data_IF_595196088403
#
_entry.id   IF_595196088403
#
_cell.length_a   1.000
_cell.length_b   1.000
_cell.length_c   1.000
_cell.angle_alpha   90.00
_cell.angle_beta   90.00
_cell.angle_gamma   90.00
#
_symmetry.space_group_name_H-M   'P 1'
#
loop_
_entity.id
_entity.type
_entity.pdbx_description
1 polymer ?
#
# COMPACT_ATOMS: atom_id res chain seq x y z
N UNK A 1 -22.60 1.32 -13.10
CA UNK A 1 -22.07 2.61 -12.24
C UNK A 1 -20.58 2.49 -12.48
N UNK A 2 -20.25 3.87 -12.93
CA UNK A 2 -18.76 4.32 -12.80
C UNK A 2 -18.46 4.98 -11.42
N UNK A 3 -17.65 4.48 -10.86
CA UNK A 3 -16.85 5.82 -10.13
C UNK A 3 -15.39 5.78 -10.20
N UNK A 4 -14.80 6.97 -9.84
CA UNK A 4 -14.24 7.78 -10.13
C UNK A 4 -12.90 7.49 -8.79
N UNK A 5 -12.09 7.20 -8.69
CA UNK A 5 -10.80 6.96 -7.54
C UNK A 5 -10.37 7.78 -7.68
N UNK A 6 -9.95 9.01 -6.73
CA UNK A 6 -9.16 9.70 -6.71
C UNK A 6 -8.12 9.83 -5.24
N UNK A 7 -6.70 10.07 -5.67
CA UNK A 7 -5.67 10.25 -4.46
C UNK A 7 -4.79 11.09 -4.70
N UNK A 8 -4.69 12.43 -4.35
CA UNK A 8 -4.08 13.21 -4.12
C UNK A 8 -2.89 13.63 -3.22
N UNK A 9 -1.91 13.92 -3.83
CA UNK A 9 -1.09 13.71 -3.21
C UNK A 9 -0.41 15.54 -3.21
N UNK A 10 0.98 15.68 -2.13
CA UNK A 10 1.21 16.90 -2.51
C UNK A 10 1.37 17.58 -3.79
N UNK A 11 1.96 16.68 -4.85
CA UNK A 11 2.60 17.51 -6.36
C UNK A 11 2.17 16.34 -7.30
N UNK A 12 1.40 15.19 -6.60
CA UNK A 12 1.01 14.50 -7.56
C UNK A 12 -0.59 13.81 -7.78
N UNK A 13 -1.45 13.35 -8.81
CA UNK A 13 -2.31 13.03 -8.74
C UNK A 13 -2.83 11.82 -9.22
N UNK A 14 -3.25 10.34 -8.34
CA UNK A 14 -3.59 9.21 -9.18
C UNK A 14 -5.46 9.30 -9.40
N UNK A 15 -5.57 8.19 -10.83
CA UNK A 15 -6.72 8.37 -10.52
C UNK A 15 -7.30 6.89 -10.85
N UNK A 16 -8.31 6.63 -11.31
CA UNK A 16 -8.93 5.63 -11.96
C UNK A 16 -10.41 5.24 -11.91
N UNK A 17 -10.47 4.93 -13.25
CA UNK A 17 -12.10 5.28 -13.39
C UNK A 17 -12.54 3.90 -13.31
N UNK A 18 -13.56 3.21 -12.59
CA UNK A 18 -13.80 2.04 -12.37
C UNK A 18 -15.48 1.95 -13.08
N UNK A 19 -15.81 0.41 -13.91
CA UNK A 19 -17.33 0.44 -13.83
C UNK A 19 -17.36 -0.66 -13.01
N UNK A 20 -18.48 -0.73 -11.68
CA UNK A 20 -18.73 -1.23 -10.87
C UNK A 20 -19.45 -2.52 -10.96
N UNK A 21 -20.02 -2.35 -12.48
CA UNK A 21 -20.88 -3.89 -12.57
C UNK A 21 -20.17 -5.08 -12.84
N UNK A 22 -18.38 -4.62 -13.64
CA UNK A 22 -17.43 -5.49 -13.65
C UNK A 22 -16.87 -5.42 -12.89
N UNK A 23 -15.95 -4.70 -12.15
CA UNK A 23 -15.26 -4.41 -11.40
C UNK A 23 -14.06 -4.24 -11.93
N UNK A 24 -14.00 -3.68 -13.54
CA UNK A 24 -13.03 -3.51 -14.70
C UNK A 24 -12.50 -1.59 -14.52
N UNK A 25 -11.37 -1.64 -14.66
CA UNK A 25 -10.58 -0.50 -14.76
C UNK A 25 -11.26 -0.28 -15.97
N UNK A 26 -11.93 0.80 -16.47
CA UNK A 26 -11.86 2.07 -17.32
C UNK A 26 -10.60 2.85 -18.37
N UNK A 27 -10.07 2.89 -17.03
CA UNK A 27 -8.70 3.98 -17.38
C UNK A 27 -8.22 4.37 -15.81
N UNK A 28 -6.79 4.25 -15.79
CA UNK A 28 -6.24 4.71 -14.83
C UNK A 28 -5.08 5.74 -15.49
N UNK A 29 -4.43 6.44 -14.33
CA UNK A 29 -3.27 7.86 -14.96
C UNK A 29 -3.49 8.17 -13.53
N UNK A 30 -1.98 9.07 -14.07
CA UNK A 30 -0.86 9.16 -13.05
C UNK A 30 -1.13 11.28 -13.75
N UNK A 31 -1.22 12.07 -12.52
CA UNK A 31 -0.52 13.25 -13.01
C UNK A 31 0.47 13.70 -11.89
N UNK A 32 1.58 14.19 -12.56
CA UNK A 32 3.10 14.52 -11.82
C UNK A 32 3.31 16.40 -12.00
N UNK A 33 3.76 16.24 -11.50
CA UNK A 33 4.90 17.84 -11.17
C UNK A 33 3.46 19.00 -10.74
N UNK A 34 2.04 18.48 -10.43
CA UNK A 34 1.52 19.67 -10.48
C UNK A 34 2.09 20.85 -9.41
N UNK A 35 1.88 22.18 -9.62
CA UNK A 35 2.56 23.56 -9.42
C UNK A 35 4.03 23.47 -9.62
N UNK A 36 4.62 22.67 -10.56
CA UNK A 36 5.68 22.55 -10.73
C UNK A 36 6.52 22.55 -12.49
N UNK A 37 6.90 23.14 -12.85
CA UNK A 37 7.76 23.26 -14.26
C UNK A 37 7.84 21.77 -14.91
N UNK A 38 6.89 21.46 -15.80
CA UNK A 38 7.35 20.00 -16.20
C UNK A 38 6.05 19.51 -15.98
N UNK A 39 5.30 20.03 -15.55
CA UNK A 39 3.87 18.89 -15.42
C UNK A 39 3.25 18.29 -16.34
N UNK A 40 3.07 17.17 -16.09
CA UNK A 40 2.05 15.83 -17.52
C UNK A 40 1.32 14.74 -16.65
N UNK A 41 0.23 14.79 -17.38
CA UNK A 41 -0.79 13.82 -17.43
C UNK A 41 -0.28 12.31 -17.99
N UNK A 42 -0.26 11.32 -17.26
CA UNK A 42 -0.12 10.26 -18.53
C UNK A 42 -1.70 8.82 -18.15
N UNK A 43 -2.63 8.72 -18.94
CA UNK A 43 -3.62 8.14 -18.78
C UNK A 43 -3.13 6.78 -19.13
N UNK A 44 -3.47 5.91 -19.08
CA UNK A 44 -3.84 4.38 -19.60
C UNK A 44 -4.84 3.95 -19.38
N UNK A 45 -5.14 2.91 -20.95
CA UNK A 45 -6.33 2.20 -20.89
C UNK A 45 -6.35 0.97 -21.73
N UNK A 46 -6.41 -0.14 -21.32
CA UNK A 46 -6.25 -1.40 -21.66
C UNK A 46 -6.13 -1.64 -22.93
N UNK A 47 -5.51 -1.96 -23.83
CA UNK A 47 -5.13 -2.15 -25.01
C UNK A 47 -4.91 -0.67 -26.16
N UNK A 48 -4.83 0.38 -25.53
CA UNK A 48 -4.53 1.75 -26.24
C UNK A 48 -3.11 1.79 -25.45
N UNK A 49 -2.42 2.62 -26.72
CA UNK A 49 -1.11 3.55 -26.53
C UNK A 49 -1.39 4.33 -25.04
N UNK A 50 -0.39 4.54 -24.42
CA UNK A 50 -0.79 6.08 -23.28
C UNK A 50 -0.83 7.53 -23.62
N UNK A 51 -1.73 7.65 -23.39
CA UNK A 51 -2.16 9.17 -23.59
C UNK A 51 -1.54 9.97 -23.02
N UNK A 52 -0.76 11.44 -23.66
CA UNK A 52 0.22 11.92 -22.39
C UNK A 52 0.10 13.39 -22.74
N UNK A 53 -0.06 14.01 -21.67
CA UNK A 53 -0.55 15.32 -21.59
C UNK A 53 0.54 16.35 -21.03
N UNK A 54 1.06 17.53 -21.82
CA UNK A 54 2.09 17.73 -21.39
C UNK A 54 1.45 19.53 -21.10
N UNK A 55 1.02 19.83 -20.28
CA UNK A 55 0.72 21.05 -20.09
C UNK A 55 0.91 22.03 -18.58
N UNK A 56 1.50 23.38 -18.35
CA UNK A 56 1.32 23.59 -17.06
C UNK A 56 -0.12 23.72 -16.18
N UNK A 57 0.25 22.89 -14.98
CA UNK A 57 -1.14 22.72 -14.08
C UNK A 57 -0.54 23.55 -13.04
N UNK A 58 -0.77 24.47 -12.81
CA UNK A 58 -0.65 25.65 -11.36
C UNK A 58 -1.17 25.26 -9.93
N UNK A 59 -2.40 24.30 -9.93
CA UNK A 59 -2.97 23.59 -8.79
C UNK A 59 -3.18 22.36 -9.12
N UNK A 60 -4.18 21.55 -8.05
CA UNK A 60 -4.71 19.84 -8.21
C UNK A 60 -6.41 20.35 -9.17
N UNK A 61 -6.87 21.80 -8.71
CA UNK A 61 -7.84 21.87 -9.33
C UNK A 61 -7.44 22.16 -11.33
N UNK A 62 -6.60 22.61 -11.52
CA UNK A 62 -6.17 21.94 -12.89
C UNK A 62 -5.98 20.74 -13.10
N UNK A 63 -5.23 19.83 -12.45
CA UNK A 63 -5.02 18.52 -12.53
C UNK A 63 -6.20 17.83 -12.71
N UNK A 64 -7.45 18.30 -11.91
CA UNK A 64 -8.61 17.58 -11.80
C UNK A 64 -9.10 17.56 -12.82
N UNK A 65 -9.13 18.97 -13.68
CA UNK A 65 -9.96 19.24 -14.86
C UNK A 65 -9.18 18.75 -15.94
N UNK A 66 -7.76 18.48 -15.97
CA UNK A 66 -7.27 18.17 -17.17
C UNK A 66 -7.74 15.79 -16.85
N UNK A 67 -8.09 15.77 -16.19
CA UNK A 67 -8.26 14.17 -15.62
C UNK A 67 -9.59 14.12 -16.44
N UNK A 68 -10.72 14.90 -16.22
CA UNK A 68 -11.69 15.00 -16.72
C UNK A 68 -12.05 15.10 -17.85
N UNK A 69 -11.30 16.07 -18.47
CA UNK A 69 -11.47 16.44 -19.81
C UNK A 69 -10.39 15.17 -20.58
N UNK A 70 -9.74 14.47 -19.90
CA UNK A 70 -9.02 13.21 -20.66
C UNK A 70 -9.66 12.03 -20.52
N UNK A 71 -10.77 11.88 -19.65
CA UNK A 71 -11.74 10.67 -19.75
C UNK A 71 -12.87 10.80 -20.72
N UNK A 72 -12.79 12.07 -20.98
CA UNK A 72 -14.43 12.36 -22.14
C UNK A 72 -13.57 13.11 -23.46
N UNK A 73 -12.56 12.68 -23.50
CA UNK A 73 -11.65 13.27 -24.93
C UNK A 73 -12.46 12.42 -25.81
N UNK A 74 -12.61 12.76 -26.79
CA UNK A 74 -13.04 11.83 -28.49
C UNK A 74 -12.41 10.82 -28.90
N UNK A 75 -10.91 10.84 -28.61
CA UNK A 75 -10.33 9.81 -29.25
C UNK A 75 -9.40 8.91 -27.92
N UNK A 76 -9.22 9.70 -27.00
CA UNK A 76 -8.20 8.84 -25.68
C UNK A 76 -9.40 8.49 -24.41
N UNK A 77 -10.53 8.77 -24.54
CA UNK A 77 -11.24 9.07 -23.48
C UNK A 77 -12.09 7.72 -23.42
N UNK A 78 -13.03 7.48 -22.20
CA UNK A 78 -13.28 5.94 -21.71
C UNK A 78 -14.90 6.09 -21.81
N UNK A 79 -15.61 7.41 -21.60
CA UNK A 79 -17.31 7.98 -21.29
C UNK A 79 -17.26 9.15 -22.46
N UNK A 80 -18.51 9.11 -22.26
CA UNK A 80 -18.84 10.31 -23.84
C UNK A 80 -19.13 11.50 -22.39
N UNK A 81 -19.50 11.61 -21.64
CA UNK A 81 -20.38 12.98 -20.29
C UNK A 81 -19.66 12.33 -18.86
N UNK A 82 -19.18 13.57 -18.52
CA UNK A 82 -19.07 13.53 -17.06
C UNK A 82 -20.30 13.11 -16.37
N UNK A 83 -21.72 13.14 -16.86
CA UNK A 83 -22.73 12.74 -16.31
C UNK A 83 -22.91 10.93 -16.00
N UNK A 84 -22.03 9.97 -16.43
CA UNK A 84 -21.53 8.67 -16.25
C UNK A 84 -20.91 8.74 -15.42
N UNK A 85 -19.96 9.47 -14.69
CA UNK A 85 -19.02 9.52 -13.58
C UNK A 85 -20.50 9.36 -12.30
N UNK A 86 -20.80 8.32 -11.63
CA UNK A 86 -22.06 8.33 -10.50
C UNK A 86 -21.37 8.69 -9.09
N UNK A 87 -20.13 8.69 -8.77
CA UNK A 87 -19.89 9.04 -7.75
C UNK A 87 -18.09 9.08 -8.12
N UNK A 88 -17.75 10.26 -6.85
CA UNK A 88 -16.03 10.30 -6.86
C UNK A 88 -15.78 9.25 -5.43
N UNK A 89 -14.79 8.37 -5.16
CA UNK A 89 -14.05 8.03 -3.84
C UNK A 89 -12.48 8.78 -3.70
N UNK A 90 -12.44 9.29 -3.14
CA UNK A 90 -11.01 9.99 -2.04
C UNK A 90 -10.50 9.86 -1.36
N UNK A 91 -9.23 8.80 -1.24
CA UNK A 91 -8.32 8.57 -0.67
C UNK A 91 -7.82 9.41 0.51
N UNK A 92 -8.75 9.35 1.29
CA UNK A 92 -8.17 10.50 2.59
C UNK A 92 -6.88 9.57 3.66
N UNK A 93 -5.85 10.33 4.04
CA UNK A 93 -4.91 9.58 4.92
C UNK A 93 -5.40 8.95 6.04
N UNK A 94 -6.03 10.39 7.08
CA UNK A 94 -6.23 9.86 7.96
C UNK A 94 -7.86 10.52 8.99
N UNK A 95 -8.10 9.63 9.48
CA UNK A 95 -9.73 9.92 9.42
C UNK A 95 -9.85 9.65 11.36
N UNK A 96 -8.71 10.02 12.06
CA UNK A 96 -9.21 10.31 13.58
C UNK A 96 -9.41 8.84 14.09
N UNK A 97 -10.39 9.10 15.16
CA UNK A 97 -11.23 7.96 16.24
C UNK A 97 -12.19 8.41 15.30
N UNK A 98 -13.08 9.16 14.71
CA UNK A 98 -14.41 9.33 14.52
C UNK A 98 -15.07 8.58 13.26
N UNK A 99 -14.00 8.17 12.04
CA UNK A 99 -13.97 7.61 11.17
C UNK A 99 -13.72 6.32 10.88
N UNK A 100 -14.11 5.10 11.49
CA UNK A 100 -13.70 3.95 10.94
C UNK A 100 -14.59 3.26 9.85
N UNK A 101 -15.19 3.65 9.09
CA UNK A 101 -16.09 3.42 7.42
C UNK A 101 -15.60 4.20 6.39
N UNK A 102 -15.99 4.33 5.25
CA UNK A 102 -16.30 5.39 4.18
C UNK A 102 -17.65 6.00 4.24
N UNK A 103 -17.47 7.20 4.30
CA UNK A 103 -18.79 7.87 4.36
C UNK A 103 -19.09 8.96 3.36
N UNK A 104 -19.68 9.50 3.18
CA UNK A 104 -20.08 10.28 2.07
C UNK A 104 -19.71 11.52 2.50
N UNK A 105 -19.08 12.42 2.03
CA UNK A 105 -18.40 14.13 2.35
C UNK A 105 -19.62 14.64 2.33
N UNK A 106 -19.64 15.30 3.71
CA UNK A 106 -20.71 16.96 3.74
C UNK A 106 -19.92 18.03 4.62
N UNK A 107 -20.47 18.34 5.06
CA UNK A 107 -19.64 19.97 5.79
C UNK A 107 -19.11 18.98 6.99
N UNK A 108 -19.34 18.26 7.61
CA UNK A 108 -18.92 18.06 9.14
C UNK A 108 -17.52 16.80 8.72
N UNK A 109 -17.76 15.87 7.51
CA UNK A 109 -16.88 15.32 7.36
C UNK A 109 -15.50 16.28 7.13
N UNK A 110 -15.72 17.64 6.30
CA UNK A 110 -14.84 18.15 5.31
C UNK A 110 -14.27 18.83 6.91
N UNK A 111 -14.62 19.62 7.94
CA UNK A 111 -14.39 20.06 9.27
C UNK A 111 -13.58 18.98 10.03
N UNK A 112 -14.14 17.53 10.03
CA UNK A 112 -13.70 16.83 11.17
C UNK A 112 -12.44 16.03 10.38
N UNK A 113 -11.80 16.14 8.74
CA UNK A 113 -10.48 15.69 8.19
C UNK A 113 -9.69 16.99 8.61
N UNK A 114 -10.32 18.26 8.41
CA UNK A 114 -9.29 19.24 8.60
C UNK A 114 -8.67 19.62 10.24
N UNK A 115 -9.90 18.75 10.75
CA UNK A 115 -9.21 18.47 12.39
C UNK A 115 -8.07 17.90 12.65
N UNK A 116 -7.82 16.59 11.69
CA UNK A 116 -6.93 15.66 11.40
C UNK A 116 -5.66 16.16 10.74
N UNK A 117 -5.10 17.53 10.28
CA UNK A 117 -4.38 17.74 9.94
C UNK A 117 -3.62 17.80 10.88
N UNK A 118 -3.14 17.85 12.00
CA UNK A 118 -1.95 18.14 13.17
C UNK A 118 -1.52 16.67 13.12
N UNK A 119 -2.73 15.58 12.78
CA UNK A 119 -2.38 13.97 12.73
C UNK A 119 -1.94 13.22 11.40
N UNK A 120 -1.75 13.72 9.52
CA UNK A 120 -1.67 13.67 9.19
C UNK A 120 -1.06 15.19 8.15
N UNK A 121 0.01 16.42 8.64
CA UNK A 121 -0.01 17.03 7.98
C UNK A 121 0.40 17.47 6.69
N UNK A 122 1.44 16.10 6.25
CA UNK A 122 1.44 16.18 5.08
C UNK A 122 0.92 15.72 3.70
N UNK A 123 -0.59 15.42 4.04
CA UNK A 123 -1.42 14.40 3.37
C UNK A 123 -2.66 15.14 3.10
N UNK A 124 -3.23 15.30 4.83
CA UNK A 124 -4.48 15.57 4.59
C UNK A 124 -4.69 16.96 4.46
N UNK A 125 -3.93 17.90 4.20
CA UNK A 125 -4.23 19.08 3.38
C UNK A 125 -4.70 19.21 1.68
N UNK A 126 -3.87 17.94 1.32
CA UNK A 126 -3.22 17.84 -0.52
C UNK A 126 -4.87 17.38 -0.56
N UNK A 127 -5.26 16.02 0.44
CA UNK A 127 -6.43 15.71 0.02
C UNK A 127 -7.75 15.87 0.01
N UNK A 128 -8.14 17.06 1.29
CA UNK A 128 -8.67 18.17 1.01
C UNK A 128 -8.85 18.89 0.20
N UNK A 129 -7.61 19.27 -0.55
CA UNK A 129 -7.36 20.15 -2.18
C UNK A 129 -8.53 19.09 -2.95
N UNK A 130 -7.99 18.12 -3.12
CA UNK A 130 -8.79 17.64 -3.89
C UNK A 130 -10.06 17.33 -3.98
N UNK A 131 -11.06 17.04 -2.72
CA UNK A 131 -12.40 16.88 -2.29
C UNK A 131 -12.56 18.25 -2.87
N UNK A 132 -12.15 19.83 -2.75
CA UNK A 132 -12.76 20.60 -2.93
C UNK A 132 -12.93 21.13 -4.20
N UNK A 133 -11.50 20.47 -4.93
CA UNK A 133 -11.54 20.82 -6.92
C UNK A 133 -12.81 19.67 -7.41
N UNK A 134 -12.81 18.90 -6.65
CA UNK A 134 -13.57 17.46 -7.13
C UNK A 134 -15.13 18.18 -7.45
N UNK A 135 -15.31 18.28 -6.01
CA UNK A 135 -16.61 18.89 -5.69
C UNK A 135 -17.24 20.33 -6.32
N UNK A 136 -16.21 21.48 -6.77
CA UNK A 136 -16.49 22.50 -7.46
C UNK A 136 -16.62 22.41 -9.09
N UNK A 137 -15.84 20.80 -9.24
CA UNK A 137 -16.22 20.53 -10.93
C UNK A 137 -17.30 20.27 -11.54
N UNK A 138 -17.64 19.08 -10.32
CA UNK A 138 -18.58 17.80 -10.37
C UNK A 138 -19.32 18.31 -9.07
N UNK A 139 -20.44 19.28 -9.45
CA UNK A 139 -21.13 19.89 -7.89
C UNK A 139 -22.46 18.46 -7.82
N UNK A 140 -22.68 18.06 -8.38
CA UNK A 140 -23.95 17.31 -8.35
C UNK A 140 -23.53 15.49 -7.94
N UNK A 141 -22.09 15.43 -7.81
CA UNK A 141 -21.36 13.89 -7.83
C UNK A 141 -21.40 13.82 -6.67
N UNK A 142 -21.79 12.59 -5.91
CA UNK A 142 -21.41 12.36 -4.61
C UNK A 142 -19.97 12.23 -4.45
N UNK A 143 -19.07 12.84 -3.59
CA UNK A 143 -17.95 12.18 -2.95
C UNK A 143 -17.88 11.46 -1.46
N UNK A 144 -16.82 10.77 -1.57
CA UNK A 144 -16.72 9.59 -0.29
C UNK A 144 -15.32 9.50 -0.16
N UNK A 145 -15.29 10.17 1.24
CA UNK A 145 -14.38 9.55 1.91
C UNK A 145 -13.36 8.21 2.31
N UNK A 146 -12.70 7.46 1.86
CA UNK A 146 -12.11 6.77 2.33
C UNK A 146 -10.95 6.58 2.96
N UNK A 147 -10.94 6.45 4.34
CA UNK A 147 -9.77 6.51 5.25
C UNK A 147 -9.08 5.68 5.22
N UNK A 148 -7.20 5.57 5.43
CA UNK A 148 -6.45 4.73 5.10
C UNK A 148 -6.37 3.88 6.74
N UNK A 149 -6.66 4.76 7.22
CA UNK A 149 -7.02 4.33 9.60
C UNK A 149 -7.74 3.78 9.46
N UNK A 150 -8.95 3.28 8.44
CA UNK A 150 -10.46 2.62 9.08
C UNK A 150 -10.61 1.66 8.97
N UNK A 151 -9.81 1.05 8.53
CA UNK A 151 -9.78 0.03 8.80
C UNK A 151 -8.79 -1.18 10.59
N UNK A 152 -8.10 -0.11 10.68
CA UNK A 152 -7.48 -0.43 12.00
C UNK A 152 -8.20 0.31 13.17
N UNK A 153 -9.14 0.74 12.53
CA UNK A 153 -10.34 1.50 14.04
C UNK A 153 -10.95 -0.13 14.81
N UNK A 154 -11.09 -1.00 14.58
CA UNK A 154 -11.46 -2.22 15.44
C UNK A 154 -10.75 -2.66 16.47
N UNK A 155 -8.55 -2.11 16.34
CA UNK A 155 -8.16 -2.63 16.99
C UNK A 155 -8.59 -2.31 18.40
N UNK A 156 -8.31 -3.40 19.58
CA UNK A 156 -8.45 -3.27 20.98
C UNK A 156 -7.45 -2.05 21.61
N UNK A 157 -7.92 -1.77 22.25
CA UNK A 157 -7.27 -0.78 23.41
C UNK A 157 -5.36 -1.31 23.65
N UNK A 158 -5.30 -2.32 23.98
CA UNK A 158 -4.00 -3.20 24.75
C UNK A 158 -3.23 -3.10 23.06
N UNK A 159 -3.68 -3.05 22.00
CA UNK A 159 -2.91 -2.86 20.76
C UNK A 159 -2.86 -1.65 20.30
N UNK A 160 -3.54 -0.58 20.75
CA UNK A 160 -3.39 0.74 20.20
C UNK A 160 -2.43 1.71 20.86
N UNK A 161 -2.91 1.79 22.35
CA UNK A 161 -2.28 2.48 23.05
C UNK A 161 -0.97 1.98 23.47
N UNK A 162 -0.08 3.25 23.52
CA UNK A 162 1.16 3.51 23.39
C UNK A 162 1.59 3.54 25.12
N UNK A 163 2.96 3.04 25.74
CA UNK A 163 3.49 3.29 27.11
C UNK A 163 3.97 4.34 27.57
N UNK A 164 3.04 5.69 27.50
CA UNK A 164 3.17 6.81 27.44
C UNK A 164 2.17 7.04 28.79
N UNK A 165 2.54 8.64 30.09
CA UNK A 165 1.19 8.52 29.93
C UNK A 165 -0.07 9.28 29.63
N UNK A 166 -0.75 8.60 29.71
CA UNK A 166 -2.52 8.49 29.38
C UNK A 166 -2.91 9.87 29.04
N UNK A 167 -2.67 11.02 30.01
CA UNK A 167 -3.07 11.85 29.38
C UNK A 167 -2.57 12.48 28.28
N UNK A 168 -1.66 12.16 27.39
CA UNK A 168 -1.30 12.46 26.27
C UNK A 168 -1.94 11.98 25.10
N UNK A 169 -2.69 10.63 25.41
CA UNK A 169 -3.63 10.09 24.32
C UNK A 169 -5.04 10.71 24.58
N UNK A 170 -5.45 11.02 26.02
CA UNK A 170 -6.38 12.31 26.18
C UNK A 170 -6.30 13.46 24.97
N UNK A 171 -5.49 13.91 25.64
CA UNK A 171 -5.26 15.56 24.87
C UNK A 171 -4.80 15.37 23.52
N UNK A 172 -3.94 14.48 23.03
CA UNK A 172 -3.04 14.99 21.96
C UNK A 172 -4.29 13.77 20.82
N UNK A 173 -4.52 12.60 21.00
CA UNK A 173 -5.58 11.54 20.44
C UNK A 173 -3.96 10.78 20.13
N UNK A 174 -2.76 10.69 20.62
CA UNK A 174 -1.23 9.69 20.43
C UNK A 174 -1.80 8.29 21.08
N UNK A 175 -1.91 7.83 20.12
CA UNK A 175 -2.63 6.02 19.88
C UNK A 175 -2.14 5.69 18.50
N UNK A 176 -1.70 3.94 18.40
CA UNK A 176 -1.65 3.25 17.39
C UNK A 176 -3.08 4.21 16.20
N UNK A 177 -2.99 4.44 15.41
CA UNK A 177 -4.35 4.38 14.23
C UNK A 177 -3.58 3.43 12.91
N UNK A 178 -2.45 3.23 12.31
CA UNK A 178 -1.88 2.44 11.67
C UNK A 178 -2.79 2.95 9.96
N UNK A 179 -1.84 2.43 9.10
CA UNK A 179 -2.37 3.06 7.39
C UNK A 179 -2.10 1.95 6.76
N UNK A 180 -2.75 2.38 5.62
CA UNK A 180 -3.11 0.97 4.40
C UNK A 180 -3.72 0.50 4.83
N UNK A 181 -4.77 1.01 5.48
CA UNK A 181 -6.36 0.49 5.98
C UNK A 181 -6.67 -0.72 4.66
N UNK A 182 -7.21 0.48 3.56
CA UNK A 182 -7.57 0.18 2.53
C UNK A 182 -7.69 -1.51 1.80
N UNK A 183 -5.62 -1.11 1.73
CA UNK A 183 -5.22 -2.70 0.87
C UNK A 183 -5.15 -3.75 2.28
N UNK A 184 -4.88 -3.59 3.17
CA UNK A 184 -4.62 -4.77 3.87
C UNK A 184 -6.96 -5.02 4.46
N UNK A 185 -7.61 -4.78 4.17
CA UNK A 185 -8.83 -4.91 4.31
C UNK A 185 -9.48 -5.72 2.81
N UNK A 186 -8.79 -4.70 1.99
CA UNK A 186 -9.30 -5.74 0.21
C UNK A 186 -8.66 -6.88 -0.11
N UNK A 187 -6.89 -7.08 0.74
CA UNK A 187 -6.16 -8.50 0.53
C UNK A 187 -6.87 -9.28 1.26
N UNK A 188 -7.33 -9.07 2.06
CA UNK A 188 -8.01 -10.00 3.63
C UNK A 188 -9.44 -10.07 3.21
N UNK A 189 -10.04 -9.62 2.30
CA UNK A 189 -11.13 -10.25 1.94
C UNK A 189 -11.22 -10.89 0.79
N UNK A 190 -10.65 -10.82 -0.46
CA UNK A 190 -9.54 -11.12 -1.53
C UNK A 190 -9.25 -12.73 -1.30
N UNK A 191 -8.43 -12.84 0.03
CA UNK A 191 -7.77 -13.86 0.33
C UNK A 191 -8.96 -14.88 0.77
N UNK A 192 -9.90 -14.54 1.58
CA UNK A 192 -10.86 -15.22 1.82
C UNK A 192 -12.01 -15.81 0.99
N UNK A 193 -11.89 -14.68 -0.61
CA UNK A 193 -12.84 -15.27 -1.53
C UNK A 193 -11.83 -16.44 -2.48
N UNK A 194 -10.63 -16.50 -2.56
CA UNK A 194 -9.57 -17.37 -3.04
C UNK A 194 -9.80 -18.40 -2.31
N UNK A 195 -10.17 -19.00 -1.18
CA UNK A 195 -9.83 -19.61 -0.66
C UNK A 195 -11.08 -20.29 -0.13
N UNK A 196 -12.46 -19.63 -0.90
CA UNK A 196 -13.68 -20.37 -0.75
C UNK A 196 -14.63 -20.64 0.83
N UNK A 197 -13.69 -19.27 1.99
CA UNK A 197 -14.21 -19.50 2.82
C UNK A 197 -15.19 -18.05 3.57
N UNK A 198 -15.47 -18.24 4.81
CA UNK A 198 -15.82 -17.25 5.18
C UNK A 198 -14.81 -16.82 5.77
N UNK A 199 -14.97 -14.93 5.80
CA UNK A 199 -13.74 -14.39 6.79
C UNK A 199 -13.53 -14.33 8.03
N UNK A 200 -14.90 -14.59 8.50
CA UNK A 200 -15.10 -14.78 9.93
C UNK A 200 -14.36 -16.05 10.34
N UNK A 201 -14.27 -17.00 10.08
CA UNK A 201 -13.09 -18.32 10.35
C UNK A 201 -12.23 -17.60 10.16
N UNK A 202 -11.04 -17.18 9.72
CA UNK A 202 -9.86 -16.83 9.53
C UNK A 202 -9.07 -15.78 10.00
N UNK A 203 -7.60 -16.16 10.36
CA UNK A 203 -7.08 -15.77 11.07
C UNK A 203 -5.66 -15.31 9.73
N UNK A 204 -5.49 -14.01 9.39
CA UNK A 204 -4.48 -13.68 7.98
C UNK A 204 -3.81 -12.55 8.37
N UNK A 205 -2.52 -12.68 8.05
CA UNK A 205 -1.39 -11.76 8.36
C UNK A 205 -1.18 -10.90 6.68
N UNK A 206 -1.54 -9.90 6.59
CA UNK A 206 -1.36 -9.01 5.37
C UNK A 206 0.07 -8.28 4.89
N UNK A 207 0.97 -8.25 4.02
CA UNK A 207 2.09 -7.65 3.75
C UNK A 207 1.65 -6.59 2.79
N UNK A 208 1.28 -5.42 3.47
CA UNK A 208 1.68 -4.49 2.22
C UNK A 208 2.68 -3.51 2.22
N UNK A 209 3.62 -4.51 0.74
CA UNK A 209 5.04 -3.98 0.74
C UNK A 209 5.63 -3.35 -0.62
N UNK A 210 5.34 -1.61 -0.29
CA UNK A 210 5.86 -0.51 -1.59
C UNK A 210 6.81 0.27 -1.22
N UNK A 211 6.86 1.40 -1.46
CA UNK A 211 7.89 2.15 -1.05
C UNK A 211 7.29 2.69 0.77
N UNK A 212 5.97 3.08 0.83
CA UNK A 212 5.75 2.44 2.32
C UNK A 212 5.38 1.33 2.27
N UNK A 213 5.35 0.02 3.71
CA UNK A 213 5.69 -0.78 3.85
C UNK A 213 4.96 -0.98 5.06
N UNK A 214 3.74 -1.74 5.39
CA UNK A 214 2.75 -2.12 6.84
C UNK A 214 2.52 -3.86 6.82
N UNK A 215 2.60 -4.35 7.73
CA UNK A 215 2.22 -5.59 8.13
C UNK A 215 0.92 -5.47 8.68
N UNK A 216 -0.43 -6.43 8.48
CA UNK A 216 -1.26 -6.27 9.58
C UNK A 216 -1.98 -7.41 9.72
N UNK A 217 -2.61 -7.56 11.16
CA UNK A 217 -2.94 -8.82 11.65
C UNK A 217 -4.36 -8.83 11.63
N UNK A 218 -4.88 -9.53 10.89
CA UNK A 218 -6.74 -9.75 10.33
C UNK A 218 -7.32 -10.63 11.11
N UNK A 219 -8.06 -10.71 12.28
CA UNK A 219 -8.87 -11.57 12.86
C UNK A 219 -10.48 -11.36 12.45
N UNK A 220 -11.06 -12.69 11.77
CA UNK A 220 -12.07 -12.65 11.54
C UNK A 220 -12.81 -11.94 11.14
N UNK A 221 -11.49 -11.24 9.87
CA UNK A 221 -12.37 -10.03 8.94
C UNK A 221 -11.89 -8.49 9.68
N UNK A 222 -11.42 -8.64 10.53
CA UNK A 222 -11.09 -7.18 11.36
C UNK A 222 -9.91 -7.07 12.17
N UNK A 223 -9.33 -5.75 11.72
CA UNK A 223 -8.00 -5.79 12.07
C UNK A 223 -7.71 -5.94 13.85
N UNK A 224 -6.92 -6.34 14.26
CA UNK A 224 -6.66 -6.56 15.51
C UNK A 224 -4.99 -5.53 16.19
N UNK A 225 -3.84 -5.83 14.89
CA UNK A 225 -2.88 -4.97 15.09
C UNK A 225 -2.38 -4.82 14.24
N UNK A 226 -1.60 -3.64 13.62
CA UNK A 226 -0.80 -3.09 12.34
C UNK A 226 0.47 -2.53 12.84
N UNK A 227 1.60 -2.70 12.04
CA UNK A 227 2.89 -2.66 12.25
C UNK A 227 2.97 -1.04 12.14
N UNK A 228 2.73 0.02 11.34
CA UNK A 228 2.61 1.58 11.07
C UNK A 228 1.64 1.73 12.76
N UNK A 229 1.98 2.77 13.17
CA UNK A 229 1.89 3.60 14.55
C UNK A 229 1.23 4.72 14.51
N UNK A 230 0.98 5.64 15.11
CA UNK A 230 0.89 7.12 15.38
C UNK A 230 0.77 7.78 14.02
N UNK A 231 2.08 7.80 13.36
CA UNK A 231 2.20 7.80 12.34
C UNK A 231 2.59 6.52 11.33
N UNK A 232 2.81 7.02 9.91
CA UNK A 232 3.44 6.11 8.76
C UNK A 232 4.72 5.48 8.72
N UNK A 233 5.32 6.63 9.87
CA UNK A 233 7.11 5.68 10.34
C UNK A 233 7.23 4.83 11.24
N UNK A 234 6.03 4.58 11.98
CA UNK A 234 6.59 3.32 12.61
C UNK A 234 6.71 1.93 11.70
N UNK A 235 7.25 0.74 12.40
CA UNK A 235 6.98 -0.33 12.16
C UNK A 235 8.31 -0.89 11.23
N UNK A 236 8.34 -1.64 10.18
CA UNK A 236 8.86 -2.41 9.53
C UNK A 236 9.87 -0.93 8.33
N UNK A 237 10.99 -1.17 8.72
CA UNK A 237 12.09 -0.42 7.64
C UNK A 237 11.52 0.11 5.81
N UNK A 238 11.47 0.79 5.71
CA UNK A 238 10.83 1.32 4.55
C UNK A 238 11.23 1.96 2.81
N UNK A 239 11.15 2.47 1.97
CA UNK A 239 12.00 2.57 1.05
C UNK A 239 12.42 3.95 2.02
N UNK A 240 12.10 5.31 1.92
CA UNK A 240 12.82 6.54 2.62
C UNK A 240 12.55 6.07 4.25
N UNK A 241 11.69 5.63 4.89
CA UNK A 241 11.30 5.62 6.35
C UNK A 241 12.02 4.55 7.25
N UNK A 242 12.60 5.25 8.07
CA UNK A 242 13.35 3.87 9.04
C UNK A 242 12.77 3.05 9.41
N UNK A 243 11.46 2.92 10.23
CA UNK A 243 10.38 2.54 10.78
C UNK A 243 11.32 2.17 12.01
N UNK A 244 11.25 1.12 13.19
CA UNK A 244 11.55 1.42 14.28
C UNK A 244 12.90 1.20 14.52
N UNK A 245 13.31 2.30 15.40
CA UNK A 245 14.47 2.83 15.93
C UNK A 245 14.53 2.56 17.29
N UNK A 246 15.42 2.78 18.38
CA UNK A 246 15.26 3.35 19.48
C UNK A 246 15.14 4.61 19.78
N UNK A 247 13.80 4.81 20.21
CA UNK A 247 13.61 6.72 20.79
C UNK A 247 14.77 7.23 20.82
N UNK A 248 16.15 6.68 22.29
CA UNK A 248 16.98 8.01 22.35
C UNK A 248 17.69 7.82 21.18
N UNK A 249 17.51 7.29 20.18
CA UNK A 249 18.35 8.07 18.93
C UNK A 249 18.04 9.54 18.65
N UNK A 250 16.93 9.54 18.96
CA UNK A 250 16.33 11.04 18.55
C UNK A 250 16.69 12.24 19.45
N UNK A 251 16.90 12.28 20.57
CA UNK A 251 17.87 12.99 21.42
C UNK A 251 18.84 13.08 21.09
N UNK A 252 19.80 11.69 21.24
CA UNK A 252 21.17 12.11 20.54
C UNK A 252 21.87 12.44 19.61
N UNK A 253 20.96 12.21 18.47
CA UNK A 253 21.17 13.41 17.37
C UNK A 253 20.87 14.44 17.54
N UNK A 254 19.68 15.01 18.38
CA UNK A 254 19.74 16.83 18.59
C UNK A 254 20.69 16.81 19.32
N UNK A 255 21.30 16.49 20.26
CA UNK A 255 22.51 16.73 21.35
C UNK A 255 23.85 16.75 20.74
N UNK A 256 24.35 15.07 19.62
CA UNK A 256 25.75 15.13 19.55
C UNK A 256 25.85 15.85 17.71
N UNK A 257 24.61 15.72 16.87
CA UNK A 257 25.11 16.27 15.59
C UNK A 257 23.95 17.19 15.83
N UNK A 258 23.84 18.23 16.51
CA UNK A 258 23.23 19.76 16.82
C UNK A 258 21.88 20.10 15.78
N UNK A 259 21.10 18.80 15.49
CA UNK A 259 20.05 18.52 14.73
C UNK A 259 18.76 18.78 15.49
N UNK A 260 17.97 19.52 14.66
CA UNK A 260 16.39 20.43 15.06
C UNK A 260 15.74 18.83 15.01
N UNK A 261 14.63 19.08 15.66
CA UNK A 261 13.40 18.06 15.69
C UNK A 261 13.22 18.11 14.21
N UNK A 262 12.68 18.54 13.65
CA UNK A 262 12.56 18.81 12.10
C UNK A 262 13.61 18.34 11.20
N UNK A 263 14.93 18.06 11.51
CA UNK A 263 15.60 17.52 10.77
C UNK A 263 15.78 16.23 11.27
N UNK A 264 15.82 15.89 12.27
CA UNK A 264 15.88 14.56 12.55
C UNK A 264 14.53 13.70 12.15
N UNK A 265 13.34 14.44 12.25
CA UNK A 265 12.17 14.17 11.41
C UNK A 265 12.34 13.76 10.10
N UNK A 266 13.37 15.07 9.10
CA UNK A 266 13.39 14.81 7.89
C UNK A 266 14.38 13.39 7.82
N UNK A 267 15.24 13.18 8.41
CA UNK A 267 16.13 12.27 8.59
C UNK A 267 15.67 10.73 8.29
N UNK A 268 14.24 11.05 9.00
CA UNK A 268 13.60 9.70 9.59
C UNK A 268 12.82 9.42 8.60
N UNK A 269 12.50 9.74 7.81
CA UNK A 269 10.89 10.08 6.83
C UNK A 269 11.70 9.96 5.65
N UNK A 270 12.69 10.73 4.96
CA UNK A 270 12.90 11.54 3.85
C UNK A 270 14.14 10.62 3.39
N UNK A 271 15.36 10.85 4.31
CA UNK A 271 16.42 10.23 4.12
C UNK A 271 17.07 9.01 3.69
N UNK A 272 16.73 8.46 2.93
CA UNK A 272 17.25 7.48 2.08
C UNK A 272 18.61 6.45 3.18
N UNK A 273 17.59 5.91 3.66
CA UNK A 273 18.62 4.93 4.78
C UNK A 273 18.17 3.45 3.59
N UNK A 274 18.10 3.45 2.37
CA UNK A 274 17.70 2.36 1.56
C UNK A 274 17.29 3.00 0.09
N UNK A 275 17.99 4.07 -0.19
CA UNK A 275 18.54 4.62 -1.28
C UNK A 275 18.76 3.26 -2.83
N UNK A 276 19.91 2.65 -1.84
CA UNK A 276 20.66 1.37 -2.86
C UNK A 276 19.37 0.32 -3.18
N UNK A 277 18.52 0.50 -2.10
CA UNK A 277 17.14 -0.31 -2.39
C UNK A 277 16.31 0.39 -3.13
N UNK A 278 15.97 1.53 -3.18
CA UNK A 278 14.85 1.90 -3.96
C UNK A 278 15.37 1.41 -5.51
N UNK A 279 16.03 2.03 -5.68
CA UNK A 279 17.54 2.05 -6.84
C UNK A 279 17.19 0.40 -7.29
N UNK A 280 17.24 -0.43 -6.19
CA UNK A 280 17.28 -2.10 -6.43
C UNK A 280 15.49 -2.26 -6.19
N UNK A 281 14.73 -1.86 -5.72
CA UNK A 281 12.73 -2.09 -5.75
C UNK A 281 12.45 -1.40 -6.76
N UNK A 282 12.74 -0.08 -7.29
CA UNK A 282 12.35 0.55 -8.69
C UNK A 282 12.51 -0.55 -9.67
N UNK A 283 13.37 -1.17 -9.20
CA UNK A 283 14.30 -2.38 -10.08
C UNK A 283 13.65 -3.36 -9.50
N UNK A 284 12.42 -3.78 -9.04
CA UNK A 284 12.19 -5.35 -9.01
C UNK A 284 12.12 -6.09 -10.56
N UNK A 285 12.01 -5.10 -11.29
CA UNK A 285 12.58 -5.28 -12.95
C UNK A 285 13.65 -5.84 -12.97
N UNK A 286 14.81 -5.76 -11.59
CA UNK A 286 16.46 -5.91 -11.39
C UNK A 286 16.57 -7.13 -10.69
N UNK A 287 15.25 -7.59 -9.77
CA UNK A 287 15.15 -9.15 -9.38
C UNK A 287 14.82 -9.97 -10.51
N UNK A 288 14.00 -9.30 -11.74
CA UNK A 288 14.52 -10.43 -12.55
C UNK A 288 15.85 -10.50 -13.84
N UNK A 289 16.75 -9.65 -13.44
CA UNK A 289 17.90 -9.80 -13.98
C UNK A 289 19.08 -10.78 -13.33
N UNK A 290 19.76 -11.68 -13.82
CA UNK A 290 20.96 -12.45 -13.95
C UNK A 290 21.79 -12.05 -12.72
N UNK A 291 21.87 -11.21 -12.26
CA UNK A 291 23.05 -10.81 -11.37
C UNK A 291 22.76 -9.47 -10.43
N UNK A 292 22.27 -9.78 -9.36
CA UNK A 292 22.49 -8.74 -8.32
C UNK A 292 24.33 -8.60 -7.65
N UNK A 293 24.83 -7.63 -8.67
CA UNK A 293 25.77 -7.31 -7.94
C UNK A 293 25.75 -6.32 -7.00
N UNK A 294 25.71 -7.26 -5.79
CA UNK A 294 25.97 -6.34 -4.61
C UNK A 294 27.11 -5.78 -4.16
N UNK A 295 27.19 -4.31 -4.96
CA UNK A 295 28.56 -3.79 -4.86
C UNK A 295 29.42 -2.95 -3.59
N UNK A 296 28.31 -3.40 -2.36
CA UNK A 296 28.90 -2.74 -1.40
C UNK A 296 28.51 -3.75 -0.11
N UNK A 297 29.60 -3.93 0.79
CA UNK A 297 28.61 -4.28 2.58
C UNK A 297 27.69 -3.74 2.86
N UNK A 298 27.06 -2.79 2.67
CA UNK A 298 26.32 -1.73 3.01
C UNK A 298 24.57 -1.88 2.08
N UNK A 299 24.56 -2.37 0.90
CA UNK A 299 23.47 -3.04 0.20
C UNK A 299 23.07 -4.28 1.01
N UNK A 300 23.96 -4.98 0.82
CA UNK A 300 24.39 -6.58 1.42
C UNK A 300 23.37 -6.54 3.16
N UNK A 301 24.10 -5.36 3.44
CA UNK A 301 23.68 -5.60 4.73
C UNK A 301 21.96 -5.23 5.51
N UNK A 302 22.23 -4.50 4.51
CA UNK A 302 20.50 -3.58 4.37
C UNK A 302 19.33 -4.64 3.91
N UNK A 303 19.75 -4.87 2.85
CA UNK A 303 18.74 -6.65 2.76
C UNK A 303 18.71 -7.17 4.14
N UNK A 304 19.97 -8.05 4.76
CA UNK A 304 19.89 -9.18 5.61
C UNK A 304 18.88 -8.38 6.88
N UNK A 305 19.01 -7.06 7.07
CA UNK A 305 18.28 -6.30 7.96
C UNK A 305 17.01 -6.37 7.27
N UNK A 306 16.54 -6.27 6.52
CA UNK A 306 15.29 -5.83 6.18
C UNK A 306 14.14 -7.45 6.32
N UNK A 307 15.03 -8.32 5.82
CA UNK A 307 14.47 -9.43 6.27
C UNK A 307 14.65 -9.88 7.48
N UNK A 308 15.40 -9.70 8.00
CA UNK A 308 15.17 -10.42 9.72
C UNK A 308 13.94 -9.27 10.20
N UNK A 309 14.02 -7.92 9.95
CA UNK A 309 12.57 -6.95 10.59
C UNK A 309 11.61 -7.50 10.47
N UNK A 310 11.79 -7.98 9.16
CA UNK A 310 9.94 -8.61 8.27
C UNK A 310 9.86 -9.84 9.41
N UNK A 311 10.67 -10.88 9.10
CA UNK A 311 10.85 -11.61 9.98
C UNK A 311 10.21 -11.28 11.64
N UNK A 312 10.99 -10.61 12.27
CA UNK A 312 10.92 -10.33 13.75
C UNK A 312 9.17 -9.87 13.62
N UNK A 313 8.99 -9.14 13.30
CA UNK A 313 7.88 -8.05 12.41
C UNK A 313 6.45 -9.56 12.56
N UNK A 314 6.63 -10.36 11.79
CA UNK A 314 5.83 -11.40 11.54
C UNK A 314 5.76 -12.28 12.50
N UNK A 315 6.89 -12.64 13.28
CA UNK A 315 7.43 -13.25 14.40
C UNK A 315 6.39 -13.00 15.77
N UNK A 316 6.36 -11.78 16.13
CA UNK A 316 5.38 -10.57 16.28
C UNK A 316 4.06 -11.34 16.56
N UNK A 317 3.83 -10.96 15.38
CA UNK A 317 1.86 -11.15 14.81
C UNK A 317 1.58 -12.56 14.95
N UNK A 318 2.61 -13.18 14.83
CA UNK A 318 2.25 -14.55 14.94
C UNK A 318 1.96 -15.45 15.98
N UNK A 319 2.82 -14.46 17.19
CA UNK A 319 2.67 -15.06 18.89
C UNK A 319 1.43 -14.87 19.53
N UNK A 320 0.73 -14.13 18.64
CA UNK A 320 -0.25 -13.73 19.07
C UNK A 320 -1.54 -14.91 18.87
N UNK A 321 -0.65 -15.34 18.12
CA UNK A 321 -1.81 -16.18 17.27
C UNK A 321 -1.71 -17.71 17.46
N UNK A 322 -1.32 -18.23 18.73
CA UNK A 322 -0.72 -19.75 18.99
C UNK A 322 -0.97 -20.98 18.88
N UNK A 323 -2.84 -20.45 18.12
CA UNK A 323 -3.36 -21.96 18.37
C UNK A 323 -4.33 -21.76 16.53
N UNK A 324 -3.62 -22.31 15.56
CA UNK A 324 -4.38 -22.34 14.57
C UNK A 324 -3.84 -21.36 13.39
N UNK A 325 -2.72 -21.26 13.85
CA UNK A 325 -2.33 -20.65 13.06
C UNK A 325 -3.04 -21.18 11.34
N UNK A 326 -4.09 -20.49 10.71
CA UNK A 326 -3.84 -20.69 9.18
C UNK A 326 -2.97 -19.04 8.92
N UNK A 327 -1.65 -19.73 9.20
CA UNK A 327 -0.69 -17.97 8.51
C UNK A 327 -0.91 -17.93 6.70
N UNK A 328 -1.79 -17.27 6.22
CA UNK A 328 -1.51 -17.19 4.73
C UNK A 328 -0.53 -15.63 4.40
N UNK A 329 0.96 -16.27 4.65
CA UNK A 329 1.53 -15.10 4.03
C UNK A 329 0.86 -14.88 2.48
N UNK A 330 0.28 -13.63 2.86
CA UNK A 330 -0.25 -13.18 1.21
C UNK A 330 0.97 -11.71 1.14
N UNK A 331 2.13 -12.23 0.37
CA UNK A 331 2.78 -10.88 0.28
C UNK A 331 2.29 -10.55 -0.60
N UNK A 332 1.35 -9.43 -0.56
CA UNK A 332 0.92 -8.12 -1.61
C UNK A 332 2.33 -7.85 -2.33
N UNK A 333 2.58 -8.12 -2.88
CA UNK A 333 3.62 -8.01 -3.77
C UNK A 333 2.89 -6.91 -4.20
N UNK A 334 3.07 -5.55 -3.71
CA UNK A 334 2.55 -4.66 -4.60
C UNK A 334 2.49 -4.35 -6.15
N UNK A 335 1.18 -4.34 -6.84
CA UNK A 335 1.48 -4.73 -8.21
C UNK A 335 2.55 -4.94 -8.91
N UNK A 336 2.43 -6.07 -9.12
CA UNK A 336 3.11 -7.02 -10.62
C UNK A 336 1.93 -6.45 -11.55
N UNK A 337 2.52 -5.39 -12.20
CA UNK A 337 2.25 -5.47 -13.66
C UNK A 337 1.33 -6.66 -14.07
N UNK A 338 0.62 -6.78 -15.00
CA UNK A 338 0.15 -8.28 -15.32
C UNK A 338 0.65 -8.39 -16.79
N UNK A 339 1.25 -7.56 -17.30
CA UNK A 339 2.17 -7.27 -18.18
C UNK A 339 2.87 -7.68 -17.74
N UNK A 340 3.70 -7.94 -17.37
CA UNK A 340 5.23 -8.49 -16.45
C UNK A 340 4.92 -9.70 -16.60
N UNK A 341 3.78 -10.52 -15.97
CA UNK A 341 3.59 -11.90 -16.38
C UNK A 341 3.83 -12.77 -17.32
N UNK A 342 3.36 -11.75 -19.04
CA UNK A 342 3.13 -12.77 -19.77
C UNK A 342 4.92 -12.87 -20.58
N UNK A 343 5.38 -11.68 -19.86
CA UNK A 343 6.69 -12.26 -20.58
C UNK A 343 7.77 -12.23 -19.74
N UNK A 344 7.08 -12.90 -18.07
CA UNK A 344 8.29 -13.81 -17.78
C UNK A 344 8.51 -15.30 -17.72
N UNK A 345 7.96 -15.43 -18.93
CA UNK A 345 7.66 -17.08 -18.98
C UNK A 345 9.02 -17.26 -20.66
N UNK A 346 9.61 -16.14 -20.65
CA UNK A 346 10.59 -16.76 -21.35
C UNK A 346 11.87 -16.87 -21.60
N UNK A 347 12.32 -16.33 -19.48
CA UNK A 347 13.58 -16.25 -19.45
C UNK A 347 13.86 -17.24 -17.61
N UNK A 348 12.78 -18.04 -17.53
CA UNK A 348 13.00 -19.15 -16.55
C UNK A 348 13.68 -19.56 -15.98
N UNK A 349 15.14 -20.19 -16.69
CA UNK A 349 15.65 -21.00 -15.92
C UNK A 349 16.44 -20.85 -14.90
N UNK A 350 16.70 -19.99 -14.06
CA UNK A 350 17.60 -19.42 -13.12
C UNK A 350 17.21 -18.96 -11.54
N UNK A 351 16.13 -18.18 -11.49
CA UNK A 351 15.76 -17.27 -10.58
C UNK A 351 14.47 -18.24 -9.83
N UNK A 352 14.27 -18.68 -11.04
CA UNK A 352 12.76 -19.62 -10.40
C UNK A 352 13.48 -20.75 -9.70
N UNK A 353 14.35 -21.33 -9.76
CA UNK A 353 15.37 -22.16 -8.78
C UNK A 353 15.29 -21.48 -7.73
N UNK A 354 16.08 -20.16 -7.57
CA UNK A 354 16.19 -20.08 -6.54
C UNK A 354 15.30 -19.89 -5.71
N UNK A 355 14.13 -19.33 -6.04
CA UNK A 355 13.46 -19.02 -5.65
C UNK A 355 13.01 -20.16 -5.35
N UNK A 356 12.77 -20.89 -5.54
CA UNK A 356 11.71 -22.49 -5.17
C UNK A 356 13.22 -22.54 -3.98
N UNK A 357 14.08 -22.91 -4.13
CA UNK A 357 15.04 -22.99 -3.20
C UNK A 357 14.67 -22.78 -1.99
N UNK A 358 14.63 -21.06 -2.11
CA UNK A 358 14.62 -20.12 -0.52
C UNK A 358 13.17 -20.52 -0.44
N UNK A 359 11.90 -20.99 -1.08
CA UNK A 359 10.33 -21.41 -0.68
C UNK A 359 10.44 -22.37 0.33
N UNK A 360 11.56 -23.50 -0.79
CA UNK A 360 11.69 -25.07 0.07
C UNK A 360 12.37 -25.08 1.57
N UNK A 361 13.42 -23.67 1.57
CA UNK A 361 13.98 -23.75 2.61
C UNK A 361 13.18 -23.12 3.58
N UNK A 362 12.45 -22.51 3.61
CA UNK A 362 11.29 -21.65 4.77
C UNK A 362 10.26 -22.42 4.60
N UNK A 363 9.69 -23.05 3.84
CA UNK A 363 8.81 -24.72 4.24
C UNK A 363 9.46 -25.76 5.13
N UNK A 364 10.94 -25.68 5.19
CA UNK A 364 11.60 -26.51 6.52
C UNK A 364 11.96 -26.09 7.68
N UNK A 365 12.05 -24.94 7.36
CA UNK A 365 12.06 -23.96 8.72
C UNK A 365 10.47 -23.53 9.49
N UNK A 366 9.62 -23.59 8.54
CA UNK A 366 8.49 -23.76 9.06
C UNK A 366 8.24 -24.69 9.95
N UNK A 367 8.24 -25.99 9.00
CA UNK A 367 8.06 -27.15 9.25
C UNK A 367 7.95 -27.62 10.63
N UNK A 368 9.19 -26.92 11.36
CA UNK A 368 9.56 -27.01 12.43
C UNK A 368 8.57 -26.29 13.67
N UNK A 369 8.04 -25.74 13.24
CA UNK A 369 7.12 -24.66 14.27
C UNK A 369 5.72 -24.93 13.95
N UNK A 370 5.10 -25.70 12.52
CA UNK A 370 3.73 -25.63 12.43
C UNK A 370 2.92 -26.98 12.64
N UNK A 371 1.80 -26.99 13.04
CA UNK A 371 0.70 -28.33 13.66
C UNK A 371 0.97 -28.78 11.99
N UNK A 372 0.16 -30.13 12.54
CA UNK A 372 0.07 -30.95 10.96
C UNK A 372 -0.94 -30.63 9.62
N UNK A 373 -2.35 -30.07 10.51
CA UNK A 373 -3.07 -29.27 9.67
C UNK A 373 -2.85 -27.55 9.28
N UNK A 374 -1.94 -27.37 9.17
CA UNK A 374 -1.15 -25.88 9.00
C UNK A 374 -0.03 -26.64 7.62
N UNK A 375 0.79 -27.52 8.15
CA UNK A 375 1.72 -28.50 7.05
C UNK A 375 0.98 -28.68 5.83
N UNK A 376 -0.18 -29.01 6.00
CA UNK A 376 -0.70 -29.85 4.65
C UNK A 376 -1.55 -28.94 4.01
N UNK A 377 -1.60 -27.32 4.55
CA UNK A 377 -2.52 -26.46 4.08
C UNK A 377 -1.63 -25.45 3.22
N UNK A 378 -0.32 -25.36 3.92
CA UNK A 378 0.69 -24.78 3.37
C UNK A 378 1.23 -25.50 1.74
N UNK A 379 1.43 -26.98 2.28
CA UNK A 379 1.89 -27.55 1.33
C UNK A 379 0.79 -27.50 0.09
N UNK A 380 -0.69 -27.77 0.19
CA UNK A 380 -1.50 -27.64 -0.91
C UNK A 380 -1.28 -26.07 -1.33
N UNK A 381 -0.94 -25.42 -0.42
CA UNK A 381 -1.15 -23.84 -1.50
C UNK A 381 0.45 -23.95 -2.55
N UNK A 382 1.19 -24.63 -1.65
CA UNK A 382 2.38 -24.25 -2.09
C UNK A 382 2.25 -25.19 -3.90
N UNK A 383 1.54 -26.08 -3.54
CA UNK A 383 1.33 -27.51 -4.82
C UNK A 383 0.77 -26.83 -5.92
N UNK A 384 -0.57 -25.83 -5.14
CA UNK A 384 -1.67 -25.41 -6.08
C UNK A 384 -0.97 -23.66 -6.78
N UNK A 385 0.20 -23.34 -6.25
CA UNK A 385 1.13 -22.43 -6.45
C UNK A 385 1.72 -22.95 -7.55
N UNK A 386 2.46 -24.04 -7.23
CA UNK A 386 3.44 -24.42 -8.22
C UNK A 386 2.54 -25.56 -9.83
N UNK A 387 1.33 -25.42 -9.37
CA UNK A 387 0.48 -26.22 -9.86
C UNK A 387 0.36 -25.18 -11.25
N UNK A 388 0.23 -24.12 -10.76
CA UNK A 388 -0.07 -23.67 -11.91
C UNK A 388 1.25 -23.38 -12.60
N UNK A 389 2.57 -22.51 -11.27
CA UNK A 389 3.36 -22.66 -12.52
C UNK A 389 4.07 -23.24 -13.39
N UNK A 390 4.13 -24.87 -12.56
CA UNK A 390 3.84 -26.06 -13.75
C UNK A 390 2.78 -26.08 -15.13
N UNK A 391 1.81 -25.79 -14.91
CA UNK A 391 1.16 -26.14 -16.35
C UNK A 391 1.13 -25.12 -17.05
N UNK A 392 2.01 -23.40 -16.42
CA UNK A 392 2.27 -22.43 -17.60
C UNK A 392 3.73 -23.24 -17.94
N UNK A 393 4.74 -23.63 -17.00
CA UNK A 393 5.56 -24.64 -17.46
C UNK A 393 5.43 -25.53 -18.49
N UNK A 394 4.74 -25.57 -18.50
CA UNK A 394 4.55 -26.82 -19.36
C UNK A 394 3.80 -26.75 -20.97
N UNK A 395 3.24 -25.75 -20.68
CA UNK A 395 2.27 -25.05 -21.78
C UNK A 395 3.85 -24.19 -22.92
N UNK A 396 4.36 -24.09 -21.83
CA UNK A 396 5.84 -23.36 -21.93
C UNK A 396 6.68 -24.10 -23.05
N UNK A 397 6.12 -25.69 -22.02
CA UNK A 397 7.66 -26.66 -22.97
C UNK A 397 6.72 -27.13 -24.52
N UNK A 398 5.76 -27.30 -24.17
CA UNK A 398 5.03 -27.80 -25.63
C UNK A 398 4.94 -26.57 -26.54
N UNK A 399 5.09 -25.46 -26.27
CA UNK A 399 5.36 -24.72 -26.80
C UNK A 399 6.52 -24.33 -27.79
N UNK A 400 7.41 -24.77 -27.50
CA UNK A 400 8.41 -24.87 -27.60
C UNK A 400 9.46 -25.90 -28.57
#
# INVERSE_FOLDING_TARGET
MKVLVINCGSSSLKYQLIDMSTEESLAQGLVERIGIEGSVLTQKVEGRDKYIVKQPMADHKDAIKLVLDALVDSENGVISSMDEISAVGHRVVHGGEKYNASVVIDSEVKAYIEECFKLAPLHNPANMIGINACEELMPNTPMVAVFDTAFHGTMPEEAYIYALPYELYQKHGIRKYGFHGTSHKYVSQKVAEVMGKDIKDLKIITCHLGNGASLCAVKNGVSVDTSMGFTPLEGVAMGTRCGNIDPAIVTFLMKEEGLSADEVNDLMNKNQVFLGFLELAQTLEILKMEHLKIKTLEQYXHLKYLNTKXELQLGHMQLXWVEXMLSYLLLVXVKMDQKQEKNAXRDXNSXEXKXIKKLTMLEVRXEKYLNQDVKLRLSLFLQMKNXXLRETLXNXYKSX
#
